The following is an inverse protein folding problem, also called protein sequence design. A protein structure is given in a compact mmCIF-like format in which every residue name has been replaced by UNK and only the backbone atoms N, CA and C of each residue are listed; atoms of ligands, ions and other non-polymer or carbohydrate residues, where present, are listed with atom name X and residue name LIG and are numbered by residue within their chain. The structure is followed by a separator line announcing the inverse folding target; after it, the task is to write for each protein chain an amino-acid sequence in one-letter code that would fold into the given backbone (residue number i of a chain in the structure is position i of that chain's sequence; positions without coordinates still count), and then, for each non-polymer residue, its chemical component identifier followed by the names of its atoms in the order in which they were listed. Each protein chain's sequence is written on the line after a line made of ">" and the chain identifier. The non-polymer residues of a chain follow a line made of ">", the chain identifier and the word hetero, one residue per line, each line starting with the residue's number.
data_IF_630834928442
#
_entry.id   IF_630834928442
#
_cell.length_a   1.000
_cell.length_b   1.000
_cell.length_c   1.000
_cell.angle_alpha   90.00
_cell.angle_beta   90.00
_cell.angle_gamma   90.00
#
_symmetry.space_group_name_H-M   'P 1'
#
loop_
_entity.id
_entity.type
_entity.pdbx_description
1 polymer ?
#
# COMPACT_ATOMS: atom_id res chain seq x y z
N UNK A 1 4.69 -15.60 -18.64
CA UNK A 1 5.48 -15.98 -17.41
C UNK A 1 4.50 -15.24 -16.32
N UNK A 2 4.69 -15.32 -14.91
CA UNK A 2 4.06 -15.11 -13.68
C UNK A 2 4.70 -14.45 -13.05
N UNK A 3 4.73 -12.93 -12.81
CA UNK A 3 5.46 -12.09 -11.78
C UNK A 3 4.94 -12.05 -10.25
N UNK A 4 6.00 -11.32 -9.67
CA UNK A 4 5.25 -11.46 -8.45
C UNK A 4 5.56 -9.82 -8.00
N UNK A 5 5.04 -9.26 -7.25
CA UNK A 5 5.68 -7.92 -6.18
C UNK A 5 5.46 -8.66 -5.18
N UNK A 6 7.00 -8.26 -4.52
CA UNK A 6 7.31 -8.17 -3.25
C UNK A 6 7.48 -6.93 -1.94
N UNK A 7 6.99 -6.74 -1.22
CA UNK A 7 7.36 -5.26 -0.12
C UNK A 7 7.84 -5.74 1.16
N UNK A 8 8.98 -5.86 1.94
CA UNK A 8 9.47 -6.03 3.05
C UNK A 8 9.54 -4.75 3.62
N UNK A 9 9.01 -4.59 5.08
CA UNK A 9 9.31 -3.19 5.73
C UNK A 9 8.70 -3.44 7.26
N UNK A 10 9.29 -2.51 8.16
CA UNK A 10 9.15 -2.50 9.00
C UNK A 10 8.27 -1.51 9.57
N UNK A 11 7.71 -0.74 8.70
CA UNK A 11 7.14 0.45 9.06
C UNK A 11 5.60 -0.01 8.88
N UNK A 12 4.79 -0.21 9.99
CA UNK A 12 3.59 -0.44 10.50
C UNK A 12 2.38 0.37 9.52
N UNK A 13 2.80 1.66 9.43
CA UNK A 13 1.88 2.51 8.73
C UNK A 13 1.27 1.50 7.89
N UNK A 14 1.88 0.84 6.40
CA UNK A 14 1.79 0.37 5.68
C UNK A 14 0.67 -0.79 5.50
N UNK A 15 0.72 -1.62 6.81
CA UNK A 15 -0.48 -2.22 6.78
C UNK A 15 -1.29 -2.18 7.98
N UNK A 16 -0.74 -1.53 8.67
CA UNK A 16 -2.03 -0.86 9.60
C UNK A 16 -3.49 -0.23 8.85
N UNK A 17 -4.71 -0.81 9.37
CA UNK A 17 -5.50 -0.28 8.73
C UNK A 17 -5.73 1.60 9.12
N UNK A 18 -5.91 3.15 8.63
CA UNK A 18 -5.89 3.91 8.26
C UNK A 18 -7.00 4.43 9.03
N UNK A 19 -6.79 5.18 10.87
CA UNK A 19 -7.99 6.22 11.33
C UNK A 19 -8.77 6.46 10.21
N UNK A 20 -7.96 7.34 9.41
CA UNK A 20 -8.91 8.73 8.64
C UNK A 20 -8.94 7.65 7.24
N UNK A 21 -9.94 7.41 7.00
CA UNK A 21 -10.54 6.91 5.44
C UNK A 21 -10.21 7.74 4.42
N UNK A 22 -10.73 9.32 4.26
CA UNK A 22 -10.62 10.20 3.20
C UNK A 22 -9.59 10.87 2.85
N UNK A 23 -7.96 10.34 3.35
CA UNK A 23 -6.62 10.99 3.23
C UNK A 23 -6.54 11.42 1.43
N UNK A 24 -5.42 11.94 1.10
CA UNK A 24 -5.19 12.53 0.00
C UNK A 24 -4.77 11.53 -0.90
N UNK A 25 -3.76 10.42 -0.43
CA UNK A 25 -3.57 8.99 -0.78
C UNK A 25 -4.64 7.84 -1.05
N UNK A 26 -5.85 8.31 0.25
CA UNK A 26 -6.49 6.32 -0.07
C UNK A 26 -7.02 5.39 -0.92
N UNK A 27 -6.38 5.96 -2.60
CA UNK A 27 -6.68 5.01 -3.40
C UNK A 27 -5.28 4.00 -3.20
N UNK A 28 -4.16 5.16 -2.76
CA UNK A 28 -3.18 3.84 -3.08
C UNK A 28 -2.33 3.06 -2.13
N UNK A 29 -3.93 3.18 -0.95
CA UNK A 29 -2.91 2.91 0.21
C UNK A 29 -2.87 1.01 0.27
N UNK A 30 -2.07 0.32 0.58
CA UNK A 30 -1.95 -1.13 1.07
C UNK A 30 -2.37 -1.73 1.97
N UNK A 31 -2.94 -1.21 3.21
CA UNK A 31 -2.97 -1.86 4.41
C UNK A 31 -3.76 -3.37 4.36
N UNK A 32 -3.58 -4.31 5.51
CA UNK A 32 -4.04 -5.13 5.37
C UNK A 32 -5.82 -5.47 5.29
N UNK A 33 -6.16 -6.18 4.23
CA UNK A 33 -7.57 -6.60 3.92
C UNK A 33 -7.70 -5.07 2.71
N UNK A 34 -7.04 -4.57 2.97
CA UNK A 34 -7.39 -3.42 1.40
C UNK A 34 -7.58 -4.20 0.31
N UNK A 35 -8.60 -4.28 -1.07
CA UNK A 35 -8.58 -4.46 -2.24
C UNK A 35 -8.00 -3.25 -3.02
N UNK A 36 -6.96 -3.45 -3.72
CA UNK A 36 -6.94 -2.58 -4.61
C UNK A 36 -7.02 -3.10 -5.84
N UNK A 37 -7.60 -2.19 -6.76
CA UNK A 37 -8.30 -2.56 -8.06
C UNK A 37 -8.73 -1.56 -8.87
N UNK A 38 -8.49 -1.23 -10.53
CA UNK A 38 -8.80 -0.24 -11.47
C UNK A 38 -7.96 1.39 -11.53
N UNK A 39 -8.34 2.18 -11.40
CA UNK A 39 -7.84 3.48 -11.50
C UNK A 39 -7.30 3.91 -9.87
N UNK A 40 -6.14 4.41 -9.39
CA UNK A 40 -6.19 5.32 -8.66
C UNK A 40 -5.66 6.46 -9.05
N UNK A 41 -6.26 7.36 -7.65
CA UNK A 41 -6.08 8.69 -8.61
C UNK A 41 -5.67 9.33 -6.64
N UNK A 42 -5.07 10.55 -7.00
CA UNK A 42 -5.12 11.28 -5.67
C UNK A 42 -6.71 11.72 -5.30
N UNK A 43 -6.75 12.13 -4.06
CA UNK A 43 -8.28 12.74 -3.89
C UNK A 43 -8.56 14.26 -4.38
N UNK A 44 -9.64 14.15 -5.27
CA UNK A 44 -10.11 15.76 -5.47
C UNK A 44 -9.27 16.79 -4.48
N UNK A 45 -8.88 17.80 -4.95
CA UNK A 45 -8.18 19.18 -4.14
C UNK A 45 -7.18 18.98 -3.43
N UNK A 46 -5.91 17.65 -3.71
CA UNK A 46 -5.09 16.95 -3.17
C UNK A 46 -4.01 18.25 -3.81
N UNK A 47 -2.64 19.25 -3.00
CA UNK A 47 -2.27 20.03 -3.63
C UNK A 47 -1.25 19.35 -4.44
N UNK A 48 -0.77 20.59 -5.40
CA UNK A 48 0.18 20.29 -6.44
C UNK A 48 1.88 19.79 -5.50
N UNK A 49 1.90 20.60 -4.66
CA UNK A 49 3.14 19.89 -3.61
C UNK A 49 3.36 18.37 -3.19
N UNK A 50 2.40 17.94 -2.95
CA UNK A 50 1.87 16.59 -2.41
C UNK A 50 1.86 15.83 -3.32
N UNK A 51 1.77 16.15 -4.55
CA UNK A 51 1.05 14.98 -6.07
C UNK A 51 2.48 15.48 -6.82
N UNK A 52 3.52 16.27 -6.46
CA UNK A 52 4.41 16.35 -7.13
C UNK A 52 4.72 15.38 -8.03
N UNK A 53 5.09 15.43 -9.58
CA UNK A 53 5.91 14.44 -10.20
C UNK A 53 5.12 12.73 -10.20
N UNK A 54 3.96 13.35 -9.39
CA UNK A 54 2.86 11.37 -9.62
C UNK A 54 1.57 11.92 -9.69
N UNK A 55 1.56 13.28 -10.44
CA UNK A 55 0.12 14.02 -10.45
C UNK A 55 -0.88 13.06 -11.42
N UNK A 56 -0.66 11.95 -12.42
CA UNK A 56 -1.07 10.89 -13.10
C UNK A 56 -1.53 10.04 -12.29
N UNK A 57 -2.88 9.45 -12.52
CA UNK A 57 -3.48 8.49 -11.88
C UNK A 57 -2.79 7.08 -12.60
N UNK A 58 -2.80 6.03 -11.28
CA UNK A 58 -2.36 4.89 -11.74
C UNK A 58 -3.52 3.93 -12.37
N UNK A 59 -3.57 3.23 -13.34
CA UNK A 59 -4.38 2.04 -14.39
C UNK A 59 -3.75 0.65 -14.02
N UNK A 60 -4.47 0.19 -13.11
CA UNK A 60 -3.91 -1.69 -12.47
C UNK A 60 -5.09 -2.51 -13.65
N UNK A 61 -4.27 -3.01 -14.00
CA UNK A 61 -4.83 -4.24 -14.96
C UNK A 61 -5.50 -5.25 -14.32
N UNK A 62 -5.73 -5.83 -12.72
CA UNK A 62 -6.31 -6.92 -12.14
C UNK A 62 -6.66 -6.12 -10.94
N UNK A 63 -7.28 -6.77 -9.51
CA UNK A 63 -7.64 -6.92 -9.03
C UNK A 63 -6.57 -7.53 -7.41
N UNK A 64 -6.15 -6.75 -6.63
CA UNK A 64 -5.29 -7.29 -6.20
C UNK A 64 -6.04 -7.34 -4.55
N UNK A 65 -5.91 -8.19 -3.77
CA UNK A 65 -6.25 -8.22 -2.28
C UNK A 65 -4.74 -8.06 -1.36
N UNK A 66 -4.67 -6.89 -0.51
CA UNK A 66 -3.98 -6.78 -0.02
C UNK A 66 -3.54 -7.86 1.72
N UNK A 67 -2.93 -8.63 1.60
CA UNK A 67 -2.93 -9.93 2.60
C UNK A 67 -1.20 -9.46 3.03
N UNK A 68 -0.88 -9.23 4.42
CA UNK A 68 0.15 -8.75 5.02
C UNK A 68 0.28 -10.27 5.84
N UNK A 69 2.16 -10.75 5.54
CA UNK A 69 2.20 -11.41 6.05
C UNK A 69 3.34 -11.53 7.56
N UNK A 70 3.59 -12.00 8.18
CA UNK A 70 4.71 -11.42 9.71
C UNK A 70 5.43 -12.36 8.99
N UNK A 71 6.99 -11.71 8.92
CA UNK A 71 8.13 -11.84 8.63
C UNK A 71 9.35 -12.08 10.10
N UNK A 72 9.54 -11.33 10.58
CA UNK A 72 10.54 -11.78 11.48
C UNK A 72 10.34 -10.60 12.15
N UNK A 73 10.73 -10.89 13.97
CA UNK A 73 10.63 -9.59 14.92
C UNK A 73 12.23 -9.63 15.71
N UNK A 74 12.65 -8.27 15.41
CA UNK A 74 14.48 -8.04 15.50
C UNK A 74 14.15 -7.60 17.10
N UNK A 75 13.19 -7.22 17.49
CA UNK A 75 13.06 -6.10 18.53
C UNK A 75 11.53 -5.97 19.41
N UNK A 76 11.40 -5.93 20.45
CA UNK A 76 10.03 -5.50 21.06
C UNK A 76 9.61 -4.25 20.95
N UNK A 77 10.96 -3.41 20.50
CA UNK A 77 10.29 -2.03 20.39
C UNK A 77 9.79 -1.55 19.15
N UNK A 78 9.11 -0.13 19.10
CA UNK A 78 8.66 0.50 17.46
C UNK A 78 9.71 0.16 16.71
N UNK A 79 8.77 -0.62 15.52
CA UNK A 79 10.11 -1.18 13.98
C UNK A 79 10.61 -2.52 14.24
N UNK A 80 10.46 -2.60 15.80
CA UNK A 80 10.80 -4.22 15.32
C UNK A 80 10.48 -5.74 14.88
N UNK A 81 8.67 -4.80 14.67
CA UNK A 81 8.71 -6.38 13.53
C UNK A 81 8.52 -5.74 12.39
N UNK A 82 8.63 -6.89 11.27
CA UNK A 82 8.70 -7.00 9.89
C UNK A 82 7.50 -7.96 9.18
N UNK A 83 7.02 -7.00 8.36
CA UNK A 83 6.12 -7.85 7.95
C UNK A 83 6.52 -7.75 6.18
N UNK A 84 5.57 -8.62 5.07
CA UNK A 84 5.61 -8.59 3.67
C UNK A 84 4.48 -8.49 2.89
N UNK A 85 4.17 -8.05 1.81
CA UNK A 85 3.16 -8.23 1.26
C UNK A 85 3.91 -9.00 -0.07
N UNK A 86 3.12 -10.24 -0.44
CA UNK A 86 3.36 -10.72 -1.66
C UNK A 86 2.37 -10.95 -2.75
N UNK A 87 2.43 -9.93 -3.88
CA UNK A 87 1.36 -10.12 -4.95
C UNK A 87 1.45 -10.86 -5.99
N UNK A 88 1.04 -11.69 -6.35
CA UNK A 88 1.04 -12.13 -8.12
C UNK A 88 0.74 -11.11 -9.19
N UNK A 89 1.55 -11.34 -10.20
CA UNK A 89 1.28 -10.27 -11.07
C UNK A 89 1.22 -11.30 -12.47
N UNK A 90 -0.24 -11.15 -12.91
CA UNK A 90 -0.70 -11.98 -14.22
C UNK A 90 -1.04 -11.28 -15.65
#
# INVERSE_FOLDING_TARGET
>A
MSGCAILLTNDSAYWKKPLKKETADADFRIHEGKVVEGRLCWKEGTSLGTMSGREEGINLSGTYQMKWQDYSKVSEERYGEFRYLLVAIE
#
